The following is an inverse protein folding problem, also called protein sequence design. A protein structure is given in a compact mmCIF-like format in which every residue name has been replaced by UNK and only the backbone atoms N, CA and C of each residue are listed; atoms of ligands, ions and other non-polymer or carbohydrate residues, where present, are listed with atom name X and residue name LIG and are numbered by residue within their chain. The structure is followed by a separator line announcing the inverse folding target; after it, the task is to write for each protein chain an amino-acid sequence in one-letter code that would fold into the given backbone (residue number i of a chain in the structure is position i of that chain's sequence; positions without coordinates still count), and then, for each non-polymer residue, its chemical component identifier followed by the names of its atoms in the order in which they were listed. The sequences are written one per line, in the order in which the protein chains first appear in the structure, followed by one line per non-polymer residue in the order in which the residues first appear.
data_IF_236941977346
#
_entry.id   IF_236941977346
#
_cell.length_a   1.000
_cell.length_b   1.000
_cell.length_c   1.000
_cell.angle_alpha   90.00
_cell.angle_beta   90.00
_cell.angle_gamma   90.00
#
_symmetry.space_group_name_H-M   'P 1'
#
loop_
_entity.id
_entity.type
_entity.pdbx_description
1 polymer ?
#
# COMPACT_ATOMS: atom_id res chain seq x y z
N UNK A 1 -2.24 -18.15 6.46
CA UNK A 1 -0.55 -18.31 6.03
C UNK A 1 -0.05 -16.78 7.18
N UNK A 2 1.34 -17.40 8.07
CA UNK A 2 1.52 -16.20 8.65
C UNK A 2 2.91 -15.35 8.21
N UNK A 3 2.16 -14.06 7.98
CA UNK A 3 3.29 -13.17 7.66
C UNK A 3 4.70 -12.97 8.85
N UNK A 4 5.16 -13.48 8.69
CA UNK A 4 6.19 -13.08 10.10
C UNK A 4 7.18 -12.23 9.07
N UNK A 5 7.45 -11.26 9.87
CA UNK A 5 8.49 -10.15 9.77
C UNK A 5 9.30 -9.14 8.45
N UNK A 6 8.79 -8.20 8.58
CA UNK A 6 9.69 -7.13 7.58
C UNK A 6 10.50 -7.67 6.76
N UNK A 7 10.36 -8.50 6.28
CA UNK A 7 10.94 -8.55 4.95
C UNK A 7 10.08 -8.08 3.40
N UNK A 8 10.18 -7.21 2.84
CA UNK A 8 9.42 -6.67 1.47
C UNK A 8 8.74 -7.84 0.80
N UNK A 9 7.26 -6.97 0.57
CA UNK A 9 6.49 -8.07 -0.20
C UNK A 9 7.37 -8.28 -1.65
N UNK A 10 7.24 -9.58 -2.15
CA UNK A 10 7.30 -9.77 -3.74
C UNK A 10 6.11 -9.45 -4.52
N UNK A 11 6.11 -9.20 -5.72
CA UNK A 11 5.03 -9.04 -6.21
C UNK A 11 4.12 -9.87 -6.31
N UNK A 12 4.18 -11.40 -6.52
CA UNK A 12 3.24 -12.06 -6.01
C UNK A 12 2.76 -12.01 -4.89
N UNK A 13 3.58 -11.98 -4.20
CA UNK A 13 2.95 -12.13 -2.57
C UNK A 13 1.81 -10.48 -2.61
N UNK A 14 2.38 -9.74 -2.38
CA UNK A 14 1.41 -8.42 -3.42
C UNK A 14 -0.26 -8.73 -3.78
N UNK A 15 0.27 -9.27 -4.81
CA UNK A 15 -1.47 -9.96 -5.56
C UNK A 15 -1.53 -11.16 -4.69
N UNK A 16 -1.90 -12.15 -4.05
CA UNK A 16 -2.10 -13.01 -3.19
C UNK A 16 -2.83 -11.99 -1.99
N UNK A 17 -2.08 -11.18 -1.46
CA UNK A 17 -2.64 -10.20 -0.34
C UNK A 17 -3.89 -9.59 -0.88
N UNK A 18 -3.85 -8.96 -2.30
CA UNK A 18 -4.97 -7.86 -2.98
C UNK A 18 -5.87 -9.20 -3.25
N UNK A 19 -5.97 -10.45 -3.89
CA UNK A 19 -6.74 -11.57 -4.27
C UNK A 19 -8.35 -11.63 -3.05
N UNK A 20 -7.45 -11.28 -1.59
CA UNK A 20 -8.81 -12.04 -0.70
C UNK A 20 -9.37 -10.63 -0.51
N UNK A 21 -9.40 -9.97 -1.10
CA UNK A 21 -10.29 -8.20 -1.09
C UNK A 21 -11.34 -8.15 -2.20
N UNK A 22 -12.54 -7.68 -1.99
CA UNK A 22 -13.86 -7.32 -3.00
C UNK A 22 -13.47 -5.90 -3.13
N UNK A 23 -13.74 -6.62 -4.98
CA UNK A 23 -13.38 -4.61 -5.72
C UNK A 23 -14.32 -3.76 -5.27
N UNK A 24 -15.34 -4.21 -4.93
CA UNK A 24 -16.59 -3.18 -4.42
C UNK A 24 -16.13 -2.45 -3.07
N UNK A 25 -15.46 -2.98 -2.45
CA UNK A 25 -14.50 -1.95 -1.21
C UNK A 25 -13.80 -0.85 -0.96
N UNK A 26 -14.00 0.08 -0.18
CA UNK A 26 -13.58 1.20 -0.21
C UNK A 26 -12.53 1.32 0.95
N UNK A 27 -11.36 1.50 1.03
CA UNK A 27 -10.14 1.38 1.79
C UNK A 27 -9.58 2.70 2.09
N UNK A 28 -9.11 3.68 3.22
CA UNK A 28 -8.72 4.07 3.27
C UNK A 28 -7.13 4.25 3.11
N UNK A 29 -6.49 5.21 2.77
CA UNK A 29 -5.29 5.07 2.09
C UNK A 29 -4.65 6.49 2.74
N UNK A 30 -3.58 6.43 3.05
CA UNK A 30 -2.20 7.75 4.15
C UNK A 30 -1.83 7.96 2.63
N UNK A 31 -1.52 8.92 2.30
CA UNK A 31 -0.33 9.16 1.20
C UNK A 31 0.64 10.07 2.08
N UNK A 32 2.12 9.90 2.14
CA UNK A 32 2.72 10.70 2.92
C UNK A 32 3.67 11.33 1.71
N UNK A 33 3.88 12.39 1.38
CA UNK A 33 4.87 13.71 0.70
C UNK A 33 5.55 14.50 1.70
N UNK A 34 6.80 14.40 0.71
CA UNK A 34 7.56 15.32 1.39
C UNK A 34 7.83 16.91 1.04
N UNK A 35 7.47 17.73 1.67
CA UNK A 35 7.91 19.43 1.42
C UNK A 35 8.73 19.95 2.04
N UNK A 36 9.68 20.55 1.79
CA UNK A 36 10.85 21.00 3.08
C UNK A 36 11.22 20.38 3.56
N UNK A 37 11.18 18.85 3.69
CA UNK A 37 11.88 17.89 4.81
C UNK A 37 10.74 17.92 5.59
N UNK A 38 9.36 18.46 5.47
CA UNK A 38 8.32 18.09 6.24
C UNK A 38 7.64 16.76 6.20
N UNK A 39 7.05 16.04 6.18
CA UNK A 39 6.25 15.13 6.03
C UNK A 39 4.47 15.73 5.82
N UNK A 40 3.58 15.81 4.59
CA UNK A 40 2.52 15.78 4.36
C UNK A 40 1.62 14.61 4.38
N UNK A 41 0.82 14.66 5.63
CA UNK A 41 0.41 13.25 5.29
C UNK A 41 -1.33 13.51 4.60
N UNK A 42 -1.88 12.87 3.66
CA UNK A 42 -3.17 12.65 3.20
C UNK A 42 -3.80 11.50 3.48
N UNK A 43 -5.15 11.71 3.82
CA UNK A 43 -6.26 10.48 3.95
C UNK A 43 -7.00 11.10 2.96
N UNK A 44 -7.07 9.74 2.20
CA UNK A 44 -8.33 9.83 1.06
C UNK A 44 -8.98 7.96 0.76
N UNK A 45 -10.15 8.19 0.32
CA UNK A 45 -10.96 7.09 0.11
C UNK A 45 -11.13 6.85 -1.31
N UNK A 46 -10.44 5.79 -1.56
CA UNK A 46 -10.46 5.10 -3.25
C UNK A 46 -10.81 3.54 -2.68
N UNK A 47 -11.37 3.10 -4.02
CA UNK A 47 -12.18 1.43 -4.26
C UNK A 47 -10.70 0.92 -4.23
N UNK A 48 -11.12 -0.38 -3.86
CA UNK A 48 -9.89 -1.37 -3.57
C UNK A 48 -9.00 -1.78 -5.14
N UNK A 49 -10.06 -1.21 -6.36
CA UNK A 49 -9.70 -1.25 -7.87
C UNK A 49 -8.89 -0.14 -7.90
N UNK A 50 -9.04 0.64 -7.98
CA UNK A 50 -8.16 1.49 -8.22
C UNK A 50 -7.21 1.93 -6.76
N UNK A 51 -6.81 0.79 -6.32
CA UNK A 51 -5.93 0.78 -5.12
C UNK A 51 -4.45 -0.28 -5.98
N UNK A 52 -5.60 -1.41 -6.50
CA UNK A 52 -4.91 -2.35 -7.52
C UNK A 52 -4.15 -1.78 -8.38
N UNK A 53 -4.73 -1.19 -9.15
CA UNK A 53 -3.81 -0.06 -10.54
C UNK A 53 -2.86 0.58 -9.81
N UNK A 54 -3.23 1.61 -8.72
CA UNK A 54 -2.18 2.22 -7.84
C UNK A 54 -0.65 1.41 -8.08
N UNK A 55 -0.96 0.44 -7.25
CA UNK A 55 0.30 -0.40 -6.80
C UNK A 55 0.94 -1.63 -8.26
N UNK A 56 -0.14 -1.98 -9.00
CA UNK A 56 0.45 -2.37 -10.09
C UNK A 56 1.17 -1.55 -11.17
N UNK A 57 0.55 -0.05 -11.06
CA UNK A 57 0.94 0.74 -11.99
C UNK A 57 3.08 0.84 -11.69
N UNK A 58 2.57 0.92 -9.91
CA UNK A 58 4.12 1.54 -9.23
C UNK A 58 4.63 0.36 -9.37
N UNK A 59 4.55 -1.11 -9.16
CA UNK A 59 5.56 -2.02 -9.22
C UNK A 59 6.15 -2.40 -11.19
N UNK A 60 5.14 -1.67 -12.13
CA UNK A 60 5.71 -1.64 -13.19
C UNK A 60 7.16 -0.47 -13.58
N UNK A 61 6.62 0.91 -13.14
CA UNK A 61 7.39 1.81 -13.09
C UNK A 61 8.56 1.76 -12.54
N UNK A 62 8.56 0.81 -11.09
CA UNK A 62 9.37 1.25 -10.12
C UNK A 62 9.19 2.14 -9.57
N UNK A 63 8.36 3.09 -9.70
CA UNK A 63 7.73 4.38 -8.51
C UNK A 63 6.09 4.58 -8.25
N UNK A 64 6.09 4.61 -6.84
CA UNK A 64 4.27 5.18 -6.52
C UNK A 64 4.33 6.70 -6.60
N UNK A 65 3.52 7.16 -8.11
CA UNK A 65 3.18 8.47 -7.88
C UNK A 65 2.64 8.45 -6.57
N UNK A 66 3.37 10.36 -6.58
CA UNK A 66 2.43 10.64 -5.02
C UNK A 66 3.26 10.92 -3.61
N UNK A 67 4.09 9.50 -3.60
CA UNK A 67 4.96 10.04 -2.47
C UNK A 67 4.73 8.14 -2.01
N UNK A 68 4.76 8.19 -0.17
CA UNK A 68 4.66 6.94 0.35
C UNK A 68 3.15 6.74 0.80
N UNK A 69 2.74 5.61 0.43
CA UNK A 69 1.02 5.28 1.08
C UNK A 69 1.34 4.32 1.84
N UNK A 70 0.63 4.54 2.98
CA UNK A 70 0.25 3.45 4.24
C UNK A 70 -1.38 3.65 4.20
N UNK A 71 -2.07 2.37 4.09
CA UNK A 71 -3.08 1.47 4.09
C UNK A 71 -3.13 0.22 5.21
N UNK A 72 -4.07 1.22 5.64
CA UNK A 72 -4.63 0.29 7.08
C UNK A 72 -5.39 -1.52 6.51
N UNK A 73 -4.80 -2.60 6.96
CA UNK A 73 -5.60 -3.67 6.45
C UNK A 73 -6.41 -4.34 7.67
N UNK A 74 -7.56 -4.06 7.98
CA UNK A 74 -8.35 -4.37 9.58
C UNK A 74 -8.26 -5.92 9.99
N UNK A 75 -8.20 -6.60 8.90
CA UNK A 75 -8.61 -8.08 8.48
C UNK A 75 -7.44 -8.68 9.06
N UNK A 76 -6.47 -8.01 8.78
CA UNK A 76 -4.96 -9.34 8.99
C UNK A 76 -4.12 -8.09 10.06
N UNK A 77 -4.78 -7.61 10.75
CA UNK A 77 -4.07 -6.34 12.06
C UNK A 77 -2.54 -5.75 12.07
N UNK A 78 -2.48 -5.75 10.16
CA UNK A 78 -1.75 -4.89 9.75
C UNK A 78 -1.63 -3.64 9.04
N UNK A 79 -0.84 -3.29 8.62
CA UNK A 79 -0.56 -1.67 7.76
C UNK A 79 0.45 -2.11 6.27
N UNK A 80 -0.49 -2.10 5.03
CA UNK A 80 0.56 -2.29 4.12
C UNK A 80 1.59 -1.26 3.96
N UNK A 81 2.51 -0.97 4.00
CA UNK A 81 3.42 0.54 3.39
C UNK A 81 4.21 -0.04 1.90
N UNK A 82 3.76 1.23 1.45
CA UNK A 82 4.36 1.24 -0.03
C UNK A 82 5.38 2.36 0.11
N UNK A 83 6.42 2.52 -0.11
CA UNK A 83 7.58 3.44 -0.67
C UNK A 83 7.58 3.68 -1.70
N UNK A 84 7.84 5.34 -2.37
CA UNK A 84 7.90 6.19 -3.23
C UNK A 84 8.54 4.89 -4.61
N UNK A 85 9.51 4.38 -4.24
CA UNK A 85 10.47 3.87 -5.01
C UNK A 85 10.11 1.82 -5.72
N UNK A 86 8.44 1.90 -5.77
CA UNK A 86 7.72 0.91 -5.46
C UNK A 86 7.58 -0.33 -4.87
N UNK A 87 8.43 -0.20 -3.93
CA UNK A 87 8.69 -1.59 -2.74
C UNK A 87 7.55 -1.36 -1.62
N UNK A 88 7.32 -2.89 -1.14
CA UNK A 88 6.34 -2.71 -0.09
C UNK A 88 6.33 -3.68 0.77
N UNK A 89 5.85 -3.18 1.94
CA UNK A 89 6.25 -4.35 3.07
C UNK A 89 4.64 -4.29 3.91
N UNK A 90 4.37 -5.41 5.22
CA UNK A 90 4.12 -5.10 5.96
C UNK A 90 4.46 -4.82 7.21
N UNK A 91 3.60 -3.94 8.06
CA UNK A 91 3.80 -3.89 9.06
C UNK A 91 2.52 -4.11 10.19
N UNK A 92 3.17 -4.53 11.56
CA UNK A 92 1.96 -4.67 12.41
C UNK A 92 1.21 -3.50 12.99
N UNK A 93 -0.10 -3.44 13.11
CA UNK A 93 -1.01 -2.54 13.74
C UNK A 93 -0.76 -2.05 15.11
#
# INVERSE_FOLDING_TARGET
MSYSNSKYLSQDQLFELLADFDDSEYIEIIYIRYRQRQEIHTLEKISFSNLKELIFNALDEGHIFGGDIQINLPRLSQKLIGHHDGIFWLEAL
#
